data_IF_727557177269
#
_entry.id   IF_727557177269
#
_cell.length_a   1.000
_cell.length_b   1.000
_cell.length_c   1.000
_cell.angle_alpha   90.00
_cell.angle_beta   90.00
_cell.angle_gamma   90.00
#
_symmetry.space_group_name_H-M   'P 1'
#
loop_
_entity.id
_entity.type
_entity.pdbx_description
1 polymer ?
#
# COMPACT_ATOMS: atom_id res chain seq x y z
N UNK A 1 -57.89 -50.04 -8.41
CA UNK A 1 -56.96 -49.80 -9.51
C UNK A 1 -56.59 -48.23 -9.85
N UNK A 2 -55.72 -47.78 -8.96
CA UNK A 2 -55.42 -46.16 -9.13
C UNK A 2 -53.94 -46.06 -9.75
N UNK A 3 -54.17 -45.31 -10.81
CA UNK A 3 -52.73 -44.67 -12.08
C UNK A 3 -52.06 -43.80 -11.61
N UNK A 4 -51.08 -44.38 -11.01
CA UNK A 4 -49.81 -43.26 -10.61
C UNK A 4 -49.11 -42.47 -11.89
N UNK A 5 -49.78 -41.18 -12.46
CA UNK A 5 -49.00 -40.46 -13.38
C UNK A 5 -47.84 -39.92 -12.39
N UNK A 6 -46.68 -39.91 -13.23
CA UNK A 6 -45.50 -39.84 -13.30
C UNK A 6 -45.05 -38.40 -13.82
N UNK A 7 -45.26 -37.03 -13.32
CA UNK A 7 -44.81 -36.37 -14.43
C UNK A 7 -43.41 -35.73 -14.03
N UNK A 8 -42.51 -36.22 -15.00
CA UNK A 8 -41.39 -35.98 -15.33
C UNK A 8 -40.85 -34.17 -15.65
N UNK A 9 -40.77 -33.69 -14.36
CA UNK A 9 -40.46 -32.26 -14.34
C UNK A 9 -38.29 -32.57 -14.89
N UNK A 10 -38.80 -32.11 -15.70
CA UNK A 10 -37.13 -31.45 -16.88
C UNK A 10 -36.90 -30.32 -16.10
N UNK A 11 -36.00 -29.93 -14.58
CA UNK A 11 -35.53 -28.70 -14.28
C UNK A 11 -34.53 -28.58 -15.16
N UNK A 12 -34.52 -27.43 -16.69
CA UNK A 12 -33.89 -26.84 -17.49
C UNK A 12 -32.74 -25.65 -16.52
N UNK A 13 -31.79 -26.78 -15.66
CA UNK A 13 -30.83 -25.54 -15.79
C UNK A 13 -30.04 -24.57 -16.56
N UNK A 14 -30.49 -23.74 -16.74
CA UNK A 14 -29.22 -22.60 -17.43
C UNK A 14 -28.75 -21.83 -16.84
N UNK A 15 -27.53 -22.35 -17.00
CA UNK A 15 -26.23 -22.00 -16.47
C UNK A 15 -26.29 -20.59 -17.28
N UNK A 16 -26.33 -19.52 -16.62
CA UNK A 16 -25.88 -18.53 -17.47
C UNK A 16 -24.53 -18.62 -17.05
N UNK A 17 -23.63 -18.93 -18.18
CA UNK A 17 -22.40 -18.85 -18.71
C UNK A 17 -22.52 -17.34 -18.77
N UNK A 18 -22.02 -16.11 -17.85
CA UNK A 18 -21.65 -14.96 -17.84
C UNK A 18 -20.37 -15.23 -18.82
N UNK A 19 -20.46 -14.68 -20.12
CA UNK A 19 -19.20 -14.37 -20.94
C UNK A 19 -18.59 -13.24 -20.06
N UNK A 20 -17.43 -13.48 -19.69
CA UNK A 20 -16.49 -12.43 -18.73
C UNK A 20 -15.93 -11.03 -19.34
N UNK A 21 -16.92 -10.56 -20.32
CA UNK A 21 -16.00 -9.73 -21.23
C UNK A 21 -15.17 -8.74 -20.35
N UNK A 22 -14.04 -9.41 -21.01
CA UNK A 22 -12.89 -8.45 -20.32
C UNK A 22 -13.28 -6.68 -20.51
N UNK A 23 -12.77 -6.41 -19.29
CA UNK A 23 -13.26 -5.04 -18.84
C UNK A 23 -12.22 -4.19 -19.30
N UNK A 24 -12.24 -3.27 -20.73
CA UNK A 24 -11.33 -2.26 -21.29
C UNK A 24 -11.35 -1.61 -20.28
N UNK A 25 -10.13 -0.73 -19.90
CA UNK A 25 -9.91 0.73 -18.92
C UNK A 25 -8.87 1.37 -19.74
N UNK A 26 -8.36 2.39 -19.13
CA UNK A 26 -7.45 3.36 -18.89
C UNK A 26 -6.76 3.44 -18.33
N UNK A 27 -5.49 3.68 -17.58
CA UNK A 27 -5.03 4.40 -16.82
C UNK A 27 -5.51 5.00 -16.18
N UNK A 28 -6.41 5.99 -15.86
CA UNK A 28 -6.69 6.97 -15.39
C UNK A 28 -7.85 6.15 -14.22
N UNK A 29 -9.03 5.41 -15.31
CA UNK A 29 -9.66 4.39 -14.66
C UNK A 29 -9.67 3.31 -13.92
N UNK A 30 -8.25 2.55 -14.03
CA UNK A 30 -7.84 1.49 -13.38
C UNK A 30 -7.32 2.39 -11.76
N UNK A 31 -6.71 3.63 -12.15
CA UNK A 31 -6.08 4.37 -10.62
C UNK A 31 -7.41 4.95 -10.09
N UNK A 32 -8.37 4.86 -10.18
CA UNK A 32 -9.32 5.54 -9.58
C UNK A 32 -10.49 4.69 -9.07
N UNK A 33 -10.43 3.28 -10.06
CA UNK A 33 -11.43 1.98 -9.37
C UNK A 33 -10.21 1.94 -8.26
N UNK A 34 -8.84 1.11 -8.48
CA UNK A 34 -7.85 1.31 -7.41
C UNK A 34 -8.28 2.03 -6.17
N UNK A 35 -8.40 3.07 -6.07
CA UNK A 35 -8.03 3.79 -4.86
C UNK A 35 -9.96 3.44 -4.62
N UNK A 36 -10.60 3.17 -4.73
CA UNK A 36 -12.16 3.38 -4.57
C UNK A 36 -12.42 2.00 -3.81
N UNK A 37 -11.69 0.78 -4.86
CA UNK A 37 -11.82 -0.59 -3.96
C UNK A 37 -11.16 -1.60 -3.28
N UNK A 38 -9.70 -0.81 -3.07
CA UNK A 38 -8.60 -1.37 -2.34
C UNK A 38 -8.85 -1.99 -1.05
N UNK A 39 -8.80 -2.97 -0.66
CA UNK A 39 -9.22 -3.27 1.10
C UNK A 39 -8.13 -2.63 1.59
N UNK A 40 -6.63 -2.54 1.23
CA UNK A 40 -5.54 -1.80 1.96
C UNK A 40 -6.14 -0.36 2.43
N UNK A 41 -6.47 0.74 1.01
CA UNK A 41 -7.08 1.73 1.51
C UNK A 41 -8.04 1.71 2.50
N UNK A 42 -9.43 1.39 2.05
CA UNK A 42 -10.31 1.22 3.91
C UNK A 42 -9.33 0.65 5.04
N UNK A 43 -8.89 -0.31 4.51
CA UNK A 43 -8.08 -1.08 5.97
C UNK A 43 -7.68 0.31 6.71
N UNK A 44 -6.87 1.15 5.90
CA UNK A 44 -5.99 3.09 6.50
C UNK A 44 -6.91 3.92 6.77
N UNK A 45 -8.33 3.70 5.95
CA UNK A 45 -9.35 4.72 6.56
C UNK A 45 -9.91 4.02 7.30
N UNK A 46 -10.09 2.92 7.86
CA UNK A 46 -10.26 2.60 9.57
C UNK A 46 -9.71 2.71 10.42
N UNK A 47 -8.23 2.83 9.74
CA UNK A 47 -7.27 2.83 11.29
C UNK A 47 -7.45 4.32 11.69
N UNK A 48 -7.55 5.57 10.54
CA UNK A 48 -7.89 6.86 10.72
C UNK A 48 -9.11 6.82 11.99
N UNK A 49 -10.15 6.23 11.43
CA UNK A 49 -11.55 6.02 13.01
C UNK A 49 -10.93 5.78 14.03
N UNK A 50 -10.43 4.51 14.06
CA UNK A 50 -9.76 3.69 15.00
C UNK A 50 -9.03 4.79 15.68
N UNK A 51 -8.23 5.55 15.47
CA UNK A 51 -7.34 6.65 15.92
C UNK A 51 -8.25 7.92 16.46
N UNK A 52 -8.92 8.52 15.76
CA UNK A 52 -10.23 9.44 16.23
C UNK A 52 -11.15 9.19 17.64
N UNK A 53 -11.25 7.55 17.90
CA UNK A 53 -11.89 7.53 18.87
C UNK A 53 -11.07 7.02 20.08
N UNK A 54 -9.57 6.52 19.86
CA UNK A 54 -9.11 6.49 20.67
C UNK A 54 -8.25 7.75 21.48
N UNK A 55 -8.27 8.62 20.40
CA UNK A 55 -7.98 10.20 21.18
C UNK A 55 -9.34 10.45 21.75
N UNK A 56 -10.17 10.27 22.18
CA UNK A 56 -11.12 10.82 22.67
C UNK A 56 -11.52 9.44 24.39
N UNK A 57 -10.11 8.99 24.66
CA UNK A 57 -9.80 7.92 25.62
C UNK A 57 -8.72 8.53 26.42
N UNK A 58 -8.03 9.61 25.82
CA UNK A 58 -7.24 10.25 26.78
C UNK A 58 -7.86 11.27 27.75
N UNK A 59 -9.35 11.78 27.47
CA UNK A 59 -10.04 12.20 29.05
C UNK A 59 -10.31 11.06 29.77
N UNK A 60 -10.22 9.93 30.16
CA UNK A 60 -10.42 9.32 30.51
C UNK A 60 -9.64 9.26 31.77
N UNK A 61 -10.65 9.83 33.08
CA UNK A 61 -10.24 9.97 34.48
C UNK A 61 -9.69 8.27 35.03
N UNK A 62 -10.79 7.39 34.96
CA UNK A 62 -10.25 5.66 35.13
C UNK A 62 -11.73 5.72 36.44
N UNK A 63 -11.96 4.53 36.97
CA UNK A 63 -12.74 4.13 37.59
C UNK A 63 -13.15 4.89 39.27
N UNK A 64 -14.25 5.48 38.93
CA UNK A 64 -14.56 5.76 40.41
C UNK A 64 -14.70 4.80 41.81
N UNK A 65 -13.97 4.56 42.83
CA UNK A 65 -13.77 3.33 43.77
C UNK A 65 -15.12 3.97 44.90
N UNK A 66 -15.63 2.83 45.03
CA UNK A 66 -16.79 3.03 46.16
C UNK A 66 -16.55 2.12 47.05
N UNK A 67 -16.42 2.02 48.49
CA UNK A 67 -15.91 1.31 49.60
C UNK A 67 -17.34 1.49 50.27
N UNK A 68 -17.41 0.28 50.50
CA UNK A 68 -18.52 -0.10 51.97
C UNK A 68 -18.15 -0.69 52.89
N UNK A 69 -17.61 -0.14 54.26
CA UNK A 69 -17.14 -0.69 55.40
C UNK A 69 -18.28 -0.75 56.49
N UNK A 70 -18.54 -2.32 57.07
CA UNK A 70 -19.24 -2.42 58.12
C UNK A 70 -18.26 -3.33 59.60
N UNK A 71 -18.37 -2.36 60.65
CA UNK A 71 -17.90 -3.37 61.68
C UNK A 71 -17.62 -1.67 62.95
N UNK A 72 -16.84 -2.88 63.56
CA UNK A 72 -16.26 -2.27 64.78
C UNK A 72 -14.98 -1.11 64.67
N UNK A 73 -14.83 -0.45 64.01
CA UNK A 73 -13.64 0.69 63.78
C UNK A 73 -13.72 2.24 64.22
N UNK A 74 -14.74 2.46 64.48
CA UNK A 74 -14.93 3.96 64.93
C UNK A 74 -15.53 3.89 66.08
N UNK A 75 -16.43 2.54 66.88
CA UNK A 75 -17.20 2.77 68.02
C UNK A 75 -17.11 1.14 68.62
N UNK A 76 -17.40 1.30 69.52
CA UNK A 76 -17.65 -0.27 70.07
C UNK A 76 -18.41 -1.55 69.61
N UNK A 77 -19.40 -0.18 68.68
CA UNK A 77 -20.67 -0.55 68.32
C UNK A 77 -20.57 -1.04 66.64
N UNK A 78 -21.26 -1.79 65.84
CA UNK A 78 -21.30 -2.04 64.15
C UNK A 78 -21.48 -1.00 63.74
N UNK A 79 -20.45 -0.19 62.74
CA UNK A 79 -20.46 1.03 61.85
C UNK A 79 -20.67 0.90 60.61
N UNK A 80 -21.28 1.64 60.03
CA UNK A 80 -21.47 1.95 58.16
C UNK A 80 -20.60 2.87 58.00
N UNK A 81 -19.11 2.99 56.98
CA UNK A 81 -19.27 3.83 56.29
C UNK A 81 -19.07 3.75 55.15
N UNK A 82 -19.46 4.48 53.92
CA UNK A 82 -19.44 4.07 52.40
C UNK A 82 -19.01 5.63 51.99
N UNK A 83 -17.57 4.86 51.77
CA UNK A 83 -16.62 6.26 51.05
C UNK A 83 -16.27 6.18 49.33
N UNK A 84 -16.61 7.03 48.76
CA UNK A 84 -16.77 7.46 47.41
C UNK A 84 -15.53 8.15 46.58
N UNK A 85 -14.42 7.54 45.75
CA UNK A 85 -12.91 8.76 45.98
C UNK A 85 -12.99 8.42 44.19
N UNK A 86 -12.34 9.44 43.80
CA UNK A 86 -11.77 9.70 42.29
C UNK A 86 -10.69 10.21 42.21
N UNK A 87 -9.91 9.28 41.46
CA UNK A 87 -8.31 9.77 41.08
C UNK A 87 -8.47 9.92 40.14
N UNK A 88 -8.03 11.40 39.77
CA UNK A 88 -8.01 12.31 39.10
C UNK A 88 -6.52 12.52 38.59
N UNK A 89 -6.01 11.96 36.95
CA UNK A 89 -4.84 12.11 36.29
C UNK A 89 -4.34 13.67 36.79
N UNK A 90 -3.09 14.04 37.19
CA UNK A 90 -3.19 15.50 36.99
C UNK A 90 -3.19 15.98 35.56
N UNK A 91 -3.79 17.41 35.35
CA UNK A 91 -4.06 18.05 34.07
C UNK A 91 -3.20 18.17 32.98
N UNK A 92 -1.79 18.13 33.47
CA UNK A 92 -1.20 18.31 31.95
C UNK A 92 -0.92 16.46 31.43
N UNK A 93 -0.93 15.84 32.29
CA UNK A 93 -0.99 14.37 32.00
C UNK A 93 -2.16 14.15 30.98
N UNK A 94 -3.38 14.45 31.31
CA UNK A 94 -4.17 14.25 30.45
C UNK A 94 -4.00 15.05 28.95
N UNK A 95 -3.87 16.57 29.25
CA UNK A 95 -3.65 17.53 28.18
C UNK A 95 -2.41 16.56 27.15
N UNK A 96 -1.47 16.07 27.33
CA UNK A 96 -0.63 14.97 27.05
C UNK A 96 -1.05 14.17 26.10
N UNK A 97 -2.23 13.07 26.59
CA UNK A 97 -2.50 12.24 26.04
C UNK A 97 -3.69 12.67 25.03
N UNK A 98 -4.49 13.00 24.98
CA UNK A 98 -5.26 14.22 24.19
C UNK A 98 -4.03 14.73 22.88
N UNK A 99 -3.29 15.43 22.93
CA UNK A 99 -2.20 15.90 22.22
C UNK A 99 -1.60 14.69 21.64
N UNK A 100 -1.25 13.43 22.26
CA UNK A 100 -0.68 12.42 21.42
C UNK A 100 -1.61 11.54 20.94
N UNK A 101 -2.91 11.38 21.02
CA UNK A 101 -3.88 11.34 20.23
C UNK A 101 -4.25 11.60 19.04
N UNK A 102 -4.12 12.69 19.32
CA UNK A 102 -4.29 13.68 17.70
C UNK A 102 -2.80 13.55 16.95
N UNK A 103 -1.50 13.87 17.40
CA UNK A 103 -0.91 13.58 16.37
C UNK A 103 -0.81 11.74 16.21
N UNK A 104 -1.32 10.42 16.67
CA UNK A 104 -1.51 9.44 15.97
C UNK A 104 -2.63 9.82 14.95
N UNK A 105 -3.08 10.44 15.18
CA UNK A 105 -4.43 10.68 14.03
C UNK A 105 -3.82 10.77 12.71
N UNK A 106 -3.04 12.60 13.22
CA UNK A 106 -2.24 12.94 12.15
C UNK A 106 -1.14 11.76 11.43
N UNK A 107 -0.49 10.70 12.08
CA UNK A 107 0.14 9.60 11.50
C UNK A 107 -0.57 8.57 10.85
N UNK A 108 -1.83 8.29 11.18
CA UNK A 108 -3.03 7.59 10.44
C UNK A 108 -3.54 8.30 8.90
N UNK A 109 -3.68 9.86 9.34
CA UNK A 109 -3.64 10.12 7.77
C UNK A 109 -2.93 10.03 7.07
N UNK A 110 -1.32 10.29 7.02
CA UNK A 110 0.07 10.65 6.42
C UNK A 110 0.08 9.48 5.89
N UNK A 111 -0.08 7.50 6.84
CA UNK A 111 0.08 6.42 6.31
C UNK A 111 -0.97 6.33 5.60
N UNK A 112 -2.35 6.67 5.76
CA UNK A 112 -3.33 6.51 3.87
C UNK A 112 -2.39 6.98 3.13
N UNK A 113 -2.10 8.37 2.80
CA UNK A 113 -1.20 8.87 1.69
C UNK A 113 -0.70 8.00 1.47
N UNK A 114 0.76 7.36 1.97
CA UNK A 114 1.33 6.46 1.85
C UNK A 114 0.68 5.19 0.88
N UNK A 115 -0.18 4.45 1.91
CA UNK A 115 -1.05 3.76 0.82
C UNK A 115 -1.14 3.84 -0.46
N UNK A 116 -2.01 5.05 -0.57
CA UNK A 116 -2.39 5.72 -1.68
C UNK A 116 -1.00 5.85 -2.89
N UNK A 117 -0.38 6.38 -2.52
CA UNK A 117 0.91 6.36 -3.29
C UNK A 117 1.39 5.29 -3.93
N UNK A 118 1.84 4.40 -2.81
CA UNK A 118 2.13 2.75 -3.10
C UNK A 118 1.02 1.78 -4.22
N UNK A 119 -0.36 2.53 -4.23
CA UNK A 119 -1.09 1.40 -4.64
C UNK A 119 -0.88 2.18 -6.17
N UNK A 120 -0.84 3.21 -5.68
CA UNK A 120 -0.75 3.96 -7.69
C UNK A 120 0.27 3.79 -8.27
N UNK A 121 1.64 3.33 -7.54
CA UNK A 121 2.87 3.32 -8.26
C UNK A 121 2.48 1.99 -8.88
N UNK A 122 2.31 0.86 -8.12
CA UNK A 122 1.91 -0.32 -8.37
C UNK A 122 0.94 -0.70 -9.63
N UNK A 123 -0.57 -0.04 -9.61
CA UNK A 123 -1.47 0.18 -10.83
C UNK A 123 -0.45 0.48 -11.97
N UNK A 124 0.05 1.93 -11.91
CA UNK A 124 0.61 1.97 -13.03
C UNK A 124 1.51 1.36 -13.59
N UNK A 125 3.05 0.57 -12.94
CA UNK A 125 3.86 0.05 -13.25
C UNK A 125 2.91 -1.20 -13.81
N UNK A 126 2.26 -2.07 -13.44
CA UNK A 126 1.40 -3.08 -14.04
C UNK A 126 0.71 -3.19 -15.06
N UNK A 127 -0.05 -1.44 -15.12
CA UNK A 127 -0.54 -1.28 -16.39
C UNK A 127 0.32 -0.86 -17.58
N UNK A 128 1.48 -0.49 -17.29
CA UNK A 128 2.52 0.08 -18.15
C UNK A 128 3.40 -1.38 -19.04
N UNK A 129 2.92 -2.24 -18.01
CA UNK A 129 4.08 -3.43 -18.09
C UNK A 129 2.88 -4.56 -19.30
N UNK A 130 1.18 -4.17 -18.76
CA UNK A 130 0.36 -5.16 -20.17
C UNK A 130 0.53 -4.32 -21.45
N UNK A 131 0.54 -3.05 -20.95
CA UNK A 131 0.89 -2.04 -22.14
C UNK A 131 1.83 -2.58 -23.02
N UNK A 132 2.91 -3.02 -22.72
CA UNK A 132 4.03 -3.46 -23.38
C UNK A 132 3.99 -4.86 -23.93
N UNK A 133 3.35 -5.92 -22.97
CA UNK A 133 2.71 -7.14 -23.23
C UNK A 133 2.17 -7.06 -24.76
N UNK A 134 1.21 -6.20 -24.77
CA UNK A 134 0.19 -6.07 -25.98
C UNK A 134 0.79 -5.62 -27.01
N UNK A 135 1.71 -4.87 -26.99
CA UNK A 135 3.23 -4.19 -28.20
C UNK A 135 3.68 -5.24 -28.28
N UNK A 136 4.08 -6.01 -27.65
CA UNK A 136 4.95 -7.03 -28.14
C UNK A 136 4.58 -8.26 -28.62
N UNK A 137 3.05 -8.64 -28.52
CA UNK A 137 1.74 -9.37 -28.69
C UNK A 137 1.73 -8.85 -30.29
N UNK A 138 1.64 -8.06 -30.67
CA UNK A 138 1.79 -6.76 -31.78
C UNK A 138 2.70 -7.41 -33.09
N UNK A 139 3.70 -7.09 -31.83
CA UNK A 139 5.36 -7.51 -33.12
C UNK A 139 5.39 -8.58 -33.67
N UNK A 140 5.22 -9.73 -32.51
CA UNK A 140 5.30 -11.15 -32.62
C UNK A 140 4.06 -11.61 -33.61
N UNK A 141 3.13 -11.40 -33.73
CA UNK A 141 2.16 -11.73 -34.57
C UNK A 141 2.04 -10.80 -35.95
N UNK A 142 2.80 -9.75 -36.07
CA UNK A 142 3.81 -9.46 -37.56
C UNK A 142 4.15 -9.67 -37.99
N UNK A 143 5.59 -10.54 -37.17
CA UNK A 143 6.03 -11.52 -37.69
C UNK A 143 6.00 -12.94 -38.71
N UNK A 144 4.65 -13.45 -37.31
CA UNK A 144 4.26 -14.85 -37.92
C UNK A 144 4.26 -15.07 -39.28
N UNK A 145 3.53 -14.57 -39.86
CA UNK A 145 3.31 -14.27 -41.21
C UNK A 145 4.67 -14.26 -42.39
N UNK A 146 5.68 -13.39 -41.95
CA UNK A 146 6.95 -13.33 -42.57
C UNK A 146 7.50 -15.18 -42.15
N UNK A 147 7.48 -15.71 -41.01
CA UNK A 147 8.32 -16.84 -40.46
C UNK A 147 7.63 -17.87 -41.20
N UNK A 148 5.89 -17.96 -41.11
CA UNK A 148 5.22 -19.33 -42.00
C UNK A 148 5.54 -18.98 -43.60
N UNK A 149 5.62 -17.49 -44.10
CA UNK A 149 6.00 -18.05 -45.04
C UNK A 149 7.68 -18.26 -45.86
N UNK A 150 8.32 -18.02 -44.82
CA UNK A 150 9.68 -18.44 -45.12
C UNK A 150 9.87 -19.94 -45.15
N UNK A 151 9.25 -20.71 -44.38
CA UNK A 151 9.40 -22.03 -43.69
C UNK A 151 8.66 -23.06 -44.73
N UNK A 152 7.20 -22.41 -45.29
CA UNK A 152 6.78 -22.91 -46.40
C UNK A 152 7.80 -22.57 -47.98
N UNK A 153 8.24 -21.68 -47.81
CA UNK A 153 8.87 -21.17 -49.30
C UNK A 153 10.32 -22.78 -49.39
N UNK A 154 11.18 -22.35 -48.25
CA UNK A 154 12.27 -23.62 -47.58
C UNK A 154 12.00 -24.86 -47.80
N UNK A 155 10.14 -25.18 -47.55
CA UNK A 155 10.44 -26.67 -47.52
C UNK A 155 9.96 -26.98 -49.00
N UNK A 156 9.48 -26.27 -49.89
CA UNK A 156 8.99 -26.41 -51.02
C UNK A 156 10.39 -26.20 -51.99
N UNK A 157 11.49 -25.58 -51.92
CA UNK A 157 12.75 -25.41 -52.34
C UNK A 157 13.47 -27.39 -51.87
N UNK A 158 13.22 -27.51 -50.46
CA UNK A 158 13.89 -28.71 -50.50
C UNK A 158 13.02 -29.80 -51.21
N UNK A 159 11.34 -29.62 -51.45
CA UNK A 159 10.63 -31.14 -52.00
C UNK A 159 11.30 -30.79 -53.91
N UNK A 160 11.38 -29.69 -54.51
CA UNK A 160 11.84 -29.18 -55.45
C UNK A 160 13.75 -29.94 -56.02
N UNK A 161 14.32 -30.04 -55.05
CA UNK A 161 15.70 -30.19 -54.98
C UNK A 161 17.01 -29.01 -54.91
N UNK A 162 15.77 -27.61 -54.81
CA UNK A 162 16.53 -26.39 -55.04
C UNK A 162 17.04 -25.87 -53.69
N UNK A 163 17.07 -26.54 -52.65
CA UNK A 163 17.47 -26.43 -51.50
C UNK A 163 17.96 -27.57 -50.31
N UNK A 164 18.84 -27.43 -49.69
CA UNK A 164 19.28 -28.60 -48.73
C UNK A 164 18.49 -28.62 -47.27
N UNK A 165 18.30 -29.93 -46.62
CA UNK A 165 17.55 -30.24 -45.43
C UNK A 165 17.99 -29.08 -44.47
N UNK A 166 19.10 -29.35 -44.41
CA UNK A 166 19.73 -27.06 -43.18
C UNK A 166 18.61 -26.35 -43.47
N UNK A 167 18.32 -25.42 -44.57
CA UNK A 167 17.42 -24.56 -45.19
C UNK A 167 16.11 -24.87 -44.29
N UNK A 168 15.44 -25.91 -44.84
CA UNK A 168 14.52 -26.11 -44.06
C UNK A 168 13.87 -26.03 -43.00
N UNK A 169 15.01 -27.14 -42.41
CA UNK A 169 14.92 -27.17 -40.69
C UNK A 169 15.01 -26.21 -40.04
N UNK A 170 15.96 -25.22 -40.54
CA UNK A 170 16.02 -24.00 -39.69
C UNK A 170 15.13 -22.90 -39.74
N UNK A 171 14.34 -23.19 -40.91
CA UNK A 171 13.28 -22.20 -41.24
C UNK A 171 12.20 -22.46 -40.12
N UNK A 172 11.84 -24.27 -40.05
CA UNK A 172 10.96 -24.55 -39.80
C UNK A 172 11.04 -24.19 -38.13
N UNK A 173 12.43 -24.70 -37.27
CA UNK A 173 12.97 -24.15 -36.01
C UNK A 173 12.87 -23.07 -35.44
N UNK A 174 12.55 -21.77 -36.37
CA UNK A 174 13.02 -20.32 -36.23
C UNK A 174 11.37 -19.79 -36.28
N UNK A 175 10.72 -20.36 -36.95
CA UNK A 175 8.96 -20.27 -37.06
C UNK A 175 8.38 -21.23 -35.37
N UNK A 176 8.84 -22.27 -35.06
CA UNK A 176 8.35 -22.94 -33.57
C UNK A 176 8.93 -21.67 -32.72
N UNK A 177 10.31 -21.41 -32.68
CA UNK A 177 10.50 -20.48 -31.15
C UNK A 177 9.87 -19.18 -31.36
N UNK A 178 9.35 -18.58 -32.84
CA UNK A 178 8.48 -17.57 -32.59
C UNK A 178 6.72 -17.75 -31.76
N UNK A 179 6.29 -19.42 -32.23
CA UNK A 179 5.17 -19.45 -31.57
C UNK A 179 5.62 -19.73 -30.46
N UNK A 180 6.76 -20.01 -29.79
CA UNK A 180 7.34 -20.50 -28.54
C UNK A 180 7.04 -19.10 -27.61
N UNK A 181 7.59 -17.80 -28.51
CA UNK A 181 7.50 -16.82 -27.73
C UNK A 181 6.05 -15.93 -27.62
N UNK A 182 5.47 -16.93 -28.62
CA UNK A 182 3.95 -15.80 -28.52
C UNK A 182 3.24 -16.51 -27.37
N UNK A 183 3.34 -17.95 -27.32
CA UNK A 183 2.63 -18.37 -25.93
C UNK A 183 3.15 -17.95 -25.08
N UNK A 184 4.69 -17.79 -24.55
CA UNK A 184 4.90 -17.13 -23.59
C UNK A 184 4.16 -15.61 -23.49
N UNK A 185 4.48 -15.03 -23.87
CA UNK A 185 3.93 -13.54 -24.07
C UNK A 185 2.17 -13.62 -23.67
N UNK A 186 1.78 -14.16 -24.12
CA UNK A 186 0.10 -14.80 -24.36
C UNK A 186 -0.07 -14.91 -22.10
N UNK A 187 0.82 -16.09 -22.01
CA UNK A 187 0.79 -15.86 -20.21
C UNK A 187 1.42 -14.86 -19.70
N UNK A 188 2.52 -14.24 -20.23
CA UNK A 188 2.47 -13.32 -19.16
C UNK A 188 1.76 -11.62 -19.48
N UNK A 189 0.56 -11.91 -20.57
CA UNK A 189 -0.66 -10.92 -20.53
C UNK A 189 -1.30 -11.41 -19.48
N UNK A 190 -1.61 -12.62 -18.98
CA UNK A 190 -2.68 -12.93 -18.39
C UNK A 190 -2.04 -12.45 -16.83
N UNK A 191 -0.82 -12.89 -16.65
CA UNK A 191 -0.31 -12.84 -15.42
C UNK A 191 -0.59 -11.57 -14.86
N UNK A 192 -0.15 -10.67 -15.93
CA UNK A 192 -0.13 -8.73 -15.53
C UNK A 192 -1.94 -8.49 -15.36
N UNK A 193 -2.30 -9.02 -16.42
CA UNK A 193 -3.92 -8.76 -16.05
C UNK A 193 -4.19 -9.36 -14.60
N UNK A 194 -3.88 -10.43 -14.22
CA UNK A 194 -4.47 -11.14 -13.22
C UNK A 194 -4.07 -10.33 -11.46
N UNK A 195 -2.90 -9.74 -12.00
CA UNK A 195 -2.04 -8.60 -10.95
C UNK A 195 -3.06 -7.70 -10.34
N UNK A 196 -3.24 -6.88 -12.24
CA UNK A 196 -3.52 -5.59 -12.35
C UNK A 196 -5.53 -5.83 -11.38
N UNK A 197 -5.85 -7.41 -12.15
CA UNK A 197 -7.17 -7.58 -11.58
C UNK A 197 -7.62 -7.56 -9.84
N UNK A 198 -6.07 -7.85 -9.21
CA UNK A 198 -5.97 -8.37 -8.08
C UNK A 198 -6.02 -6.58 -7.09
N UNK A 199 -5.03 -5.80 -7.86
CA UNK A 199 -5.13 -4.32 -7.47
C UNK A 199 -6.31 -4.16 -7.16
N UNK A 200 -7.10 -3.54 -8.53
CA UNK A 200 -8.16 -3.31 -8.49
C UNK A 200 -9.26 -3.89 -8.16
N UNK A 201 -9.34 -5.08 -7.37
CA UNK A 201 -10.56 -5.80 -6.92
C UNK A 201 -11.72 -5.81 -7.80
N UNK A 202 -11.31 -5.90 -8.87
CA UNK A 202 -12.07 -6.24 -9.89
C UNK A 202 -12.39 -7.86 -10.41
N UNK A 203 -14.21 -8.38 -10.50
CA UNK A 203 -14.23 -9.63 -10.89
C UNK A 203 -14.11 -10.27 -12.02
N UNK A 204 -13.40 -9.35 -12.98
CA UNK A 204 -13.59 -9.58 -14.43
C UNK A 204 -12.05 -8.68 -14.89
N UNK A 205 -11.13 -9.90 -15.98
CA UNK A 205 -9.95 -9.46 -16.23
C UNK A 205 -10.11 -8.27 -17.01
N UNK A 206 -9.07 -7.38 -17.09
CA UNK A 206 -8.53 -5.91 -17.01
C UNK A 206 -7.93 -6.30 -18.30
N UNK A 207 -8.27 -5.38 -19.54
CA UNK A 207 -7.64 -4.88 -20.60
C UNK A 207 -7.12 -3.57 -20.72
N UNK A 208 -5.82 -3.29 -20.92
CA UNK A 208 -5.26 -2.03 -21.48
C UNK A 208 -6.21 -1.61 -22.30
N UNK A 209 -6.66 -0.36 -22.45
CA UNK A 209 -7.47 0.05 -23.42
C UNK A 209 -5.97 1.13 -24.27
N UNK A 210 -5.46 1.58 -23.71
CA UNK A 210 -4.37 2.94 -24.23
C UNK A 210 -3.22 2.40 -24.61
N UNK A 211 -2.54 2.82 -25.85
CA UNK A 211 -1.26 2.21 -26.44
C UNK A 211 0.16 2.30 -25.66
N UNK A 212 1.07 1.79 -26.33
CA UNK A 212 1.98 2.06 -25.49
C UNK A 212 2.91 2.91 -26.08
N UNK A 213 2.48 4.58 -25.10
CA UNK A 213 3.44 5.72 -25.84
C UNK A 213 4.34 6.04 -25.17
N UNK A 214 5.33 6.81 -25.52
CA UNK A 214 6.22 7.48 -24.39
C UNK A 214 5.34 8.81 -23.63
N UNK A 215 5.62 8.33 -22.34
CA UNK A 215 5.14 9.10 -21.64
C UNK A 215 5.96 10.64 -21.10
N UNK A 216 5.22 11.48 -21.23
CA UNK A 216 5.61 12.94 -20.72
C UNK A 216 6.73 13.21 -19.69
N UNK A 217 7.11 14.20 -19.47
CA UNK A 217 8.24 13.96 -18.06
C UNK A 217 7.48 15.40 -17.40
N UNK A 218 7.64 14.58 -15.89
CA UNK A 218 6.56 16.20 -15.33
C UNK A 218 7.10 17.05 -15.37
N UNK A 219 7.09 18.58 -15.67
CA UNK A 219 6.75 19.48 -15.89
C UNK A 219 8.11 20.23 -14.95
N UNK A 220 8.33 20.00 -13.82
CA UNK A 220 8.73 20.50 -12.58
C UNK A 220 9.80 19.17 -12.28
N UNK A 221 11.06 18.68 -12.08
CA UNK A 221 11.72 18.09 -11.57
C UNK A 221 12.19 18.60 -10.77
N UNK A 222 12.12 19.22 -10.06
CA UNK A 222 12.71 19.87 -8.87
C UNK A 222 12.85 19.21 -7.10
N UNK A 223 14.17 18.72 -6.91
CA UNK A 223 14.42 18.43 -5.35
C UNK A 223 13.74 19.12 -4.49
N UNK A 224 13.41 19.74 -4.37
CA UNK A 224 12.53 20.96 -3.05
C UNK A 224 11.03 20.15 -3.12
N UNK A 225 10.72 19.59 -4.20
CA UNK A 225 8.91 18.50 -4.56
C UNK A 225 9.55 16.87 -3.59
N UNK A 226 10.33 16.70 -3.13
CA UNK A 226 10.89 15.37 -2.02
C UNK A 226 10.23 15.76 -0.96
N UNK A 227 10.05 17.14 -0.42
CA UNK A 227 9.58 17.04 0.74
C UNK A 227 8.28 16.75 1.14
N UNK A 228 7.74 16.80 -0.61
CA UNK A 228 5.87 16.43 -0.48
C UNK A 228 5.47 14.69 -0.61
N UNK A 229 6.94 14.00 -0.34
CA UNK A 229 6.70 12.36 -0.56
C UNK A 229 6.50 12.05 0.75
N UNK A 230 4.52 11.13 0.77
CA UNK A 230 4.05 10.94 1.88
C UNK A 230 4.74 10.11 3.08
N UNK A 231 5.94 9.20 2.64
CA UNK A 231 6.13 8.18 3.46
C UNK A 231 7.16 9.31 4.20
N UNK A 232 8.38 10.41 3.92
CA UNK A 232 9.12 11.34 4.60
C UNK A 232 8.17 11.91 5.43
N UNK A 233 7.06 12.23 5.09
CA UNK A 233 5.97 13.04 6.14
C UNK A 233 5.55 12.10 7.00
N UNK A 234 5.26 10.81 6.74
CA UNK A 234 4.68 9.93 7.78
C UNK A 234 5.82 9.60 8.79
N UNK A 235 7.45 9.56 8.32
CA UNK A 235 8.34 9.78 8.82
C UNK A 235 9.09 10.80 10.19
N UNK A 236 8.46 11.86 9.75
CA UNK A 236 8.54 13.15 10.20
C UNK A 236 7.48 13.12 11.32
N UNK A 237 5.96 12.42 11.16
CA UNK A 237 4.84 12.80 11.81
C UNK A 237 5.48 11.63 13.44
N UNK A 238 5.98 10.31 12.85
CA UNK A 238 6.51 9.75 13.97
C UNK A 238 7.45 9.91 14.71
N UNK A 239 8.28 11.13 14.71
CA UNK A 239 9.07 11.99 15.44
C UNK A 239 8.42 12.45 16.26
N UNK A 240 6.73 13.51 15.59
CA UNK A 240 6.00 14.32 16.36
C UNK A 240 5.61 13.57 17.67
N UNK A 241 4.60 12.52 17.29
CA UNK A 241 4.62 11.49 18.09
C UNK A 241 5.32 10.99 19.12
N UNK A 242 6.52 10.66 18.79
CA UNK A 242 7.68 9.83 19.43
C UNK A 242 7.67 11.31 20.83
N UNK A 243 7.83 12.35 20.05
CA UNK A 243 7.73 13.55 21.08
C UNK A 243 6.94 13.93 22.26
N UNK A 244 5.58 13.73 21.69
CA UNK A 244 4.44 13.78 22.51
C UNK A 244 4.23 12.66 23.80
N UNK A 245 4.77 10.99 23.26
CA UNK A 245 4.98 10.33 24.08
C UNK A 245 5.92 10.52 25.19
N UNK A 246 6.75 10.90 24.89
CA UNK A 246 8.16 11.55 26.05
C UNK A 246 7.71 12.36 26.94
N UNK A 247 6.52 13.67 26.23
CA UNK A 247 6.08 15.03 27.35
C UNK A 247 5.28 13.78 27.78
N UNK A 248 4.46 12.97 27.53
CA UNK A 248 3.45 11.96 28.06
C UNK A 248 4.01 11.66 29.18
N UNK A 249 5.28 10.51 29.08
CA UNK A 249 5.73 9.94 30.33
C UNK A 249 6.29 10.44 31.25
N UNK A 250 7.11 11.71 31.10
CA UNK A 250 7.14 12.75 31.98
C UNK A 250 6.15 13.35 33.01
N UNK A 251 4.63 13.54 31.93
CA UNK A 251 4.10 13.56 33.10
C UNK A 251 3.20 12.75 34.22
N UNK A 252 3.30 11.68 33.83
CA UNK A 252 3.13 10.43 34.66
C UNK A 252 3.43 10.77 35.96
N UNK A 253 5.09 11.37 36.11
CA UNK A 253 5.66 11.29 37.41
C UNK A 253 5.21 12.71 38.10
N UNK A 254 4.12 13.36 37.89
CA UNK A 254 3.17 14.10 38.70
C UNK A 254 2.30 13.09 39.53
N UNK A 255 1.83 13.52 40.70
CA UNK A 255 1.36 13.05 41.26
C UNK A 255 -0.38 13.25 41.11
N UNK A 256 -1.47 12.63 40.95
CA UNK A 256 -2.80 12.58 40.59
C UNK A 256 -3.70 13.19 41.72
N UNK A 257 -4.17 13.88 41.26
CA UNK A 257 -5.49 14.45 42.19
C UNK A 257 -6.29 13.14 42.59
N UNK A 258 -6.38 13.28 43.98
CA UNK A 258 -7.99 12.37 44.78
C UNK A 258 -8.98 13.31 45.44
N UNK A 259 -10.15 13.36 44.96
CA UNK A 259 -11.28 14.20 45.06
C UNK A 259 -12.30 13.03 45.90
N UNK A 260 -13.06 13.20 46.74
CA UNK A 260 -14.14 12.00 47.35
C UNK A 260 -14.59 12.53 48.22
N UNK A 261 -15.40 11.87 48.95
CA UNK A 261 -16.73 11.74 50.16
C UNK A 261 -16.88 10.42 51.10
N UNK A 262 -17.39 10.83 51.93
CA UNK A 262 -17.85 9.91 52.94
C UNK A 262 -19.06 10.21 53.63
N UNK A 263 -19.72 9.19 54.33
CA UNK A 263 -20.82 9.20 54.74
C UNK A 263 -20.57 7.65 55.54
N UNK A 264 -20.89 8.32 57.33
CA UNK A 264 -20.90 7.02 58.42
C UNK A 264 -21.54 7.40 59.24
N UNK A 265 -21.76 6.75 60.12
CA UNK A 265 -22.31 6.17 61.22
C UNK A 265 -21.24 6.29 62.41
N UNK A 266 -22.11 7.18 63.57
CA UNK A 266 -20.82 7.01 65.16
C UNK A 266 -21.74 6.06 66.05
N UNK A 267 -22.24 5.27 66.02
CA UNK A 267 -23.26 4.69 66.98
C UNK A 267 -22.87 4.08 68.31
N UNK A 268 -23.71 4.92 68.98
CA UNK A 268 -23.23 4.87 70.51
C UNK A 268 -23.26 6.31 71.32
N UNK A 269 -22.74 5.98 72.69
CA UNK A 269 -22.83 7.90 73.59
C UNK A 269 -21.31 8.68 72.91
N UNK A 270 -21.37 9.59 72.85
CA UNK A 270 -20.37 10.43 71.95
C UNK A 270 -20.78 11.83 72.66
N UNK A 271 -19.61 12.54 72.85
CA UNK A 271 -19.45 13.55 73.28
C UNK A 271 -20.11 14.59 71.97
N UNK A 272 -20.79 15.41 72.25
CA UNK A 272 -21.47 16.23 71.23
C UNK A 272 -20.51 17.80 71.67
N UNK A 273 -21.04 19.06 69.90
CA UNK A 273 -20.58 19.81 70.40
C UNK A 273 -19.82 20.77 71.13
N UNK A 274 -21.44 20.60 72.23
CA UNK A 274 -21.54 20.85 73.72
C UNK A 274 -20.80 20.55 74.65
N UNK A 275 -20.32 19.78 75.07
CA UNK A 275 -19.35 18.62 75.39
C UNK A 275 -20.95 18.17 76.36
N UNK A 276 -21.48 17.59 76.14
CA UNK A 276 -22.68 16.62 76.37
C UNK A 276 -22.30 15.57 75.69
N UNK A 277 -22.80 14.39 77.01
CA UNK A 277 -22.42 12.75 76.44
C UNK A 277 -24.05 12.40 75.51
N UNK A 278 -24.11 11.96 73.97
CA UNK A 278 -25.26 12.14 73.25
C UNK A 278 -25.00 10.49 72.85
N UNK A 279 -26.61 10.04 73.15
CA UNK A 279 -26.75 8.78 71.56
C UNK A 279 -26.82 9.24 70.79
N UNK A 280 -25.93 8.83 69.65
CA UNK A 280 -26.62 8.81 68.13
C UNK A 280 -26.50 7.02 67.56
N UNK A 281 -27.87 7.44 67.10
CA UNK A 281 -28.63 6.00 66.81
C UNK A 281 -27.71 5.44 65.20
N UNK A 282 -27.82 4.45 64.98
CA UNK A 282 -27.42 3.87 63.29
C UNK A 282 -27.75 4.66 62.48
N UNK A 283 -28.99 5.68 62.79
CA UNK A 283 -29.57 6.27 61.73
C UNK A 283 -29.25 7.94 61.44
N UNK A 284 -28.34 8.39 62.24
CA UNK A 284 -27.37 9.08 62.38
C UNK A 284 -26.49 9.03 61.30
N UNK A 285 -26.12 9.91 60.30
CA UNK A 285 -24.85 9.91 59.54
C UNK A 285 -24.21 10.77 59.44
N UNK A 286 -22.97 10.76 59.45
CA UNK A 286 -21.79 12.05 59.39
C UNK A 286 -21.35 11.89 57.56
N UNK A 287 -21.27 12.83 57.50
CA UNK A 287 -20.16 13.02 56.25
C UNK A 287 -19.26 14.12 56.03
N UNK A 288 -18.69 13.77 54.91
CA UNK A 288 -17.35 14.64 54.84
C UNK A 288 -17.13 14.07 53.55
N UNK A 289 -15.92 15.34 52.72
CA UNK A 289 -15.02 15.61 51.92
C UNK A 289 -13.74 15.32 51.60
N UNK A 290 -13.09 14.33 51.02
CA UNK A 290 -11.77 13.78 50.99
C UNK A 290 -10.90 14.69 49.60
N UNK A 291 -10.00 15.36 50.15
CA UNK A 291 -8.97 16.12 49.10
C UNK A 291 -7.65 15.20 48.88
N UNK A 292 -7.13 14.35 48.13
CA UNK A 292 -6.15 13.71 48.49
C UNK A 292 -4.64 14.01 47.27
N UNK A 293 -3.70 13.45 47.07
CA UNK A 293 -3.18 13.36 46.28
C UNK A 293 -2.01 12.04 45.93
N UNK A 294 -2.28 11.08 44.89
CA UNK A 294 -1.34 9.92 45.22
C UNK A 294 0.31 10.45 44.24
N UNK A 295 1.13 10.04 45.26
CA UNK A 295 2.38 10.81 45.49
C UNK A 295 3.27 8.94 44.71
N UNK A 296 3.65 8.64 42.80
CA UNK A 296 4.60 8.07 43.00
C UNK A 296 5.69 7.84 44.27
N UNK A 297 5.86 7.27 45.13
CA UNK A 297 7.28 6.98 45.69
C UNK A 297 8.11 6.52 45.28
N UNK A 298 8.27 5.56 44.23
CA UNK A 298 8.52 4.59 43.74
C UNK A 298 9.35 5.25 42.29
N UNK A 299 9.58 6.47 42.16
CA UNK A 299 10.27 7.07 41.06
C UNK A 299 11.07 6.72 39.87
N UNK A 300 11.34 5.76 40.61
CA UNK A 300 13.15 4.99 39.08
C UNK A 300 12.37 3.85 37.95
N UNK A 301 11.39 3.69 38.10
CA UNK A 301 10.57 3.01 37.04
C UNK A 301 9.83 4.57 36.03
N UNK A 302 9.50 5.34 36.59
CA UNK A 302 8.82 6.51 35.73
C UNK A 302 9.90 7.38 35.29
N UNK A 303 11.09 7.34 35.61
CA UNK A 303 12.42 7.96 35.27
C UNK A 303 12.99 6.94 34.04
N UNK A 304 12.86 6.14 34.27
CA UNK A 304 13.58 4.70 33.26
C UNK A 304 12.26 5.21 32.19
N UNK A 305 10.92 4.74 32.45
CA UNK A 305 10.50 5.39 31.21
C UNK A 305 10.40 6.51 30.50
N UNK A 306 10.15 7.70 31.01
CA UNK A 306 10.79 8.97 30.66
C UNK A 306 12.42 8.99 29.58
N UNK A 307 13.04 8.38 29.88
CA UNK A 307 14.37 7.99 29.39
C UNK A 307 14.31 7.01 28.53
N UNK A 308 13.67 6.18 28.14
CA UNK A 308 13.43 5.06 27.05
C UNK A 308 12.42 6.13 26.35
N UNK A 309 11.56 6.53 26.71
CA UNK A 309 10.69 7.60 25.27
C UNK A 309 12.03 8.74 24.81
N UNK A 310 12.90 9.20 26.00
CA UNK A 310 14.07 10.23 25.14
C UNK A 310 14.76 9.26 24.00
N UNK A 311 15.07 8.04 24.16
CA UNK A 311 15.58 7.70 23.68
C UNK A 311 14.60 7.02 21.98
N UNK A 312 13.45 6.77 22.19
CA UNK A 312 12.56 6.91 21.18
C UNK A 312 12.34 8.01 20.12
N UNK A 313 12.66 8.63 21.03
CA UNK A 313 12.35 9.99 19.84
C UNK A 313 13.91 10.55 19.34
N UNK A 314 14.62 10.38 19.80
CA UNK A 314 16.53 9.89 18.84
C UNK A 314 16.58 9.06 17.58
N UNK A 315 15.68 8.11 18.31
CA UNK A 315 15.59 6.84 17.18
C UNK A 315 14.62 7.66 16.00
N UNK A 316 13.70 7.39 16.49
CA UNK A 316 12.33 7.87 15.49
C UNK A 316 13.24 9.12 14.28
N UNK A 317 14.25 10.38 15.23
CA UNK A 317 14.54 11.60 14.24
C UNK A 317 15.97 10.53 13.28
N UNK A 318 16.93 9.79 13.69
CA UNK A 318 17.86 9.20 13.10
C UNK A 318 16.67 8.71 11.92
N UNK A 319 15.65 7.58 12.20
CA UNK A 319 15.37 7.08 11.28
C UNK A 319 14.45 7.73 9.83
N UNK A 320 14.09 9.15 10.34
CA UNK A 320 13.44 10.57 9.48
C UNK A 320 14.84 10.47 8.87
N UNK A 321 15.96 11.30 9.55
CA UNK A 321 17.14 11.93 8.46
C UNK A 321 18.14 10.62 7.96
N UNK A 322 17.92 9.48 7.94
CA UNK A 322 18.27 8.34 6.61
C UNK A 322 17.09 8.04 6.01
N UNK A 323 15.77 8.13 6.25
CA UNK A 323 14.78 7.84 5.24
C UNK A 323 14.98 9.48 4.00
N UNK A 324 15.12 10.37 4.32
CA UNK A 324 15.49 11.89 3.83
C UNK A 324 16.34 11.67 2.88
N UNK A 325 18.20 11.12 3.57
CA UNK A 325 19.33 10.69 2.92
C UNK A 325 18.99 9.50 1.39
N UNK A 326 18.44 8.68 2.16
CA UNK A 326 17.78 7.37 0.94
C UNK A 326 16.82 7.62 0.27
N UNK A 327 15.75 8.48 0.08
CA UNK A 327 15.03 9.24 -1.12
C UNK A 327 15.87 10.34 -2.14
N UNK A 328 16.52 10.98 -1.54
CA UNK A 328 17.64 12.02 -2.37
C UNK A 328 18.06 10.83 -2.78
N UNK A 329 18.92 9.90 -2.41
CA UNK A 329 20.12 8.95 -3.61
C UNK A 329 19.23 8.31 -4.32
N UNK A 330 17.37 7.52 -3.87
CA UNK A 330 16.56 6.92 -4.70
C UNK A 330 15.98 7.67 -6.12
N UNK A 331 16.43 9.15 -5.48
CA UNK A 331 15.49 10.38 -6.70
C UNK A 331 16.76 10.49 -8.00
N UNK A 332 18.00 10.69 -7.28
CA UNK A 332 19.05 10.85 -7.82
C UNK A 332 19.68 9.88 -9.13
N UNK A 333 19.75 8.28 -8.37
CA UNK A 333 19.89 7.22 -9.39
C UNK A 333 18.52 7.68 -10.23
N UNK A 334 17.19 7.47 -10.24
CA UNK A 334 16.61 7.59 -10.73
C UNK A 334 16.44 8.40 -12.29
N UNK A 335 16.95 9.90 -11.70
CA UNK A 335 17.44 10.74 -12.72
C UNK A 335 18.46 9.98 -13.44
N UNK A 336 19.54 9.52 -12.88
CA UNK A 336 20.64 8.97 -13.79
C UNK A 336 19.95 7.95 -14.48
N UNK A 337 19.37 7.21 -14.24
CA UNK A 337 18.18 5.92 -15.21
C UNK A 337 17.52 6.62 -16.29
N UNK A 338 16.75 7.48 -15.88
CA UNK A 338 16.19 8.59 -16.87
C UNK A 338 17.16 9.00 -18.33
N UNK A 339 17.98 9.94 -17.73
CA UNK A 339 19.46 10.09 -19.14
C UNK A 339 19.57 8.71 -19.53
N UNK A 340 20.29 7.59 -19.00
CA UNK A 340 20.60 6.34 -20.00
C UNK A 340 19.14 5.91 -20.62
N UNK A 341 18.10 5.74 -20.16
CA UNK A 341 16.90 5.35 -20.81
C UNK A 341 16.27 6.57 -22.30
N UNK A 342 16.66 7.81 -22.03
CA UNK A 342 16.43 8.65 -23.06
C UNK A 342 17.24 8.71 -24.09
N UNK A 343 18.78 8.31 -23.88
CA UNK A 343 19.23 8.29 -24.78
C UNK A 343 19.19 7.18 -25.64
N UNK A 344 19.20 5.37 -24.40
CA UNK A 344 18.64 4.63 -25.51
C UNK A 344 17.42 4.59 -26.48
N UNK A 345 16.26 5.46 -26.17
CA UNK A 345 15.02 5.25 -26.35
C UNK A 345 15.52 6.21 -27.84
N UNK A 346 16.42 7.44 -27.64
CA UNK A 346 16.50 8.68 -28.75
C UNK A 346 17.18 7.70 -30.25
N UNK A 347 18.17 6.66 -29.87
CA UNK A 347 18.79 5.59 -30.41
C UNK A 347 18.05 4.93 -31.32
N UNK A 348 17.32 4.63 -30.91
CA UNK A 348 15.68 3.47 -31.53
C UNK A 348 15.30 4.41 -32.32
N UNK A 349 14.59 5.52 -31.68
CA UNK A 349 13.44 6.68 -32.64
C UNK A 349 14.58 6.48 -33.53
N UNK A 350 15.70 7.39 -33.51
CA UNK A 350 16.48 8.25 -34.34
C UNK A 350 16.98 6.90 -35.64
N UNK A 351 17.65 5.96 -35.61
CA UNK A 351 18.32 5.40 -35.90
C UNK A 351 18.08 4.05 -36.42
N UNK A 352 17.94 3.17 -35.43
CA UNK A 352 17.47 1.64 -35.52
C UNK A 352 16.13 1.31 -35.75
N UNK A 353 15.57 1.76 -35.93
CA UNK A 353 13.75 1.60 -36.60
C UNK A 353 14.15 1.74 -37.68
N UNK A 354 14.56 2.89 -38.21
CA UNK A 354 14.60 2.89 -39.62
C UNK A 354 15.34 2.09 -40.33
N UNK A 355 16.56 2.12 -39.58
CA UNK A 355 17.60 0.58 -40.42
C UNK A 355 16.79 -0.52 -40.38
N UNK A 356 16.30 -1.06 -39.12
CA UNK A 356 15.30 -2.18 -39.41
C UNK A 356 14.42 -2.24 -40.73
N UNK A 357 13.57 -1.33 -40.82
CA UNK A 357 12.71 -1.16 -41.77
C UNK A 357 13.40 -1.31 -43.27
N UNK A 358 14.29 -0.47 -43.25
CA UNK A 358 15.41 -0.67 -44.78
C UNK A 358 15.88 -1.97 -44.73
N UNK A 359 17.03 -2.55 -43.63
CA UNK A 359 17.50 -3.66 -43.84
C UNK A 359 16.38 -4.86 -44.09
N UNK A 360 14.99 -4.92 -43.35
CA UNK A 360 13.89 -6.00 -44.11
C UNK A 360 13.61 -5.85 -45.05
N UNK A 361 13.23 -4.94 -45.55
CA UNK A 361 12.60 -4.28 -46.80
C UNK A 361 13.83 -4.61 -47.90
N UNK A 362 15.06 -4.42 -47.95
CA UNK A 362 15.90 -4.64 -49.08
C UNK A 362 16.02 -6.08 -49.04
N UNK A 363 16.43 -6.91 -47.88
CA UNK A 363 16.58 -8.13 -47.99
C UNK A 363 15.58 -9.07 -48.16
N UNK A 364 14.89 -9.04 -48.25
CA UNK A 364 12.96 -9.29 -48.62
C UNK A 364 13.35 -9.10 -50.27
N UNK A 365 13.50 -8.09 -51.17
CA UNK A 365 13.59 -8.01 -52.47
C UNK A 365 15.08 -9.04 -52.78
N UNK A 366 16.25 -9.11 -52.00
CA UNK A 366 17.40 -9.56 -52.50
C UNK A 366 17.16 -11.30 -52.66
N UNK A 367 16.37 -11.45 -51.76
CA UNK A 367 16.33 -12.89 -51.30
C UNK A 367 15.06 -13.44 -52.66
N UNK A 368 14.02 -12.22 -53.07
CA UNK A 368 13.58 -12.94 -54.05
C UNK A 368 13.90 -12.81 -55.29
N UNK A 369 14.63 -11.69 -55.73
CA UNK A 369 15.82 -11.79 -56.89
C UNK A 369 16.58 -12.48 -56.69
N UNK A 370 16.88 -13.45 -55.36
CA UNK A 370 18.25 -14.49 -55.94
C UNK A 370 19.93 -14.13 -55.16
N UNK A 371 19.61 -12.61 -55.57
CA UNK A 371 20.97 -12.04 -54.86
C UNK A 371 21.32 -12.55 -53.73
N UNK A 372 20.80 -12.37 -52.77
CA UNK A 372 21.14 -13.45 -51.54
C UNK A 372 20.53 -14.37 -51.09
N UNK A 373 20.99 -15.46 -50.23
CA UNK A 373 20.72 -17.00 -49.64
C UNK A 373 19.85 -16.57 -48.42
N UNK A 374 19.42 -17.42 -48.30
CA UNK A 374 18.65 -17.97 -47.42
C UNK A 374 19.22 -17.26 -45.73
N UNK A 375 20.33 -17.45 -44.98
CA UNK A 375 21.21 -17.24 -44.22
C UNK A 375 20.99 -15.81 -43.67
N UNK A 376 21.65 -15.26 -45.11
CA UNK A 376 21.27 -13.82 -44.76
C UNK A 376 20.01 -13.29 -44.90
N UNK A 377 18.98 -13.63 -45.89
CA UNK A 377 17.58 -12.79 -45.22
C UNK A 377 17.22 -13.39 -43.97
N UNK A 378 17.55 -14.49 -43.29
CA UNK A 378 16.72 -15.22 -42.32
C UNK A 378 17.80 -13.91 -40.85
N UNK A 379 19.33 -13.82 -41.25
CA UNK A 379 19.82 -13.18 -40.79
C UNK A 379 18.88 -11.79 -40.33
N UNK A 380 18.82 -10.90 -41.76
CA UNK A 380 18.16 -9.54 -41.53
C UNK A 380 16.58 -9.54 -40.82
N UNK A 381 15.74 -10.90 -41.29
CA UNK A 381 14.58 -10.83 -40.29
C UNK A 381 14.83 -10.78 -39.31
N UNK A 382 15.73 -11.84 -38.42
CA UNK A 382 15.62 -11.58 -37.49
C UNK A 382 16.88 -10.40 -36.42
N UNK A 383 17.26 -9.75 -37.58
CA UNK A 383 18.04 -8.24 -36.71
C UNK A 383 17.27 -7.67 -36.56
N UNK A 384 15.95 -7.46 -37.39
CA UNK A 384 15.01 -6.32 -37.97
C UNK A 384 13.98 -6.88 -36.12
N UNK A 385 13.47 -7.73 -36.48
CA UNK A 385 12.54 -8.10 -35.24
C UNK A 385 13.64 -7.91 -33.73
N UNK A 386 14.64 -8.03 -33.66
CA UNK A 386 15.30 -7.80 -32.12
C UNK A 386 15.33 -6.14 -31.87
N UNK A 387 15.44 -5.53 -33.13
CA UNK A 387 15.96 -4.22 -33.37
C UNK A 387 14.41 -3.39 -32.21
N UNK A 388 13.21 -4.34 -33.19
CA UNK A 388 11.71 -3.71 -32.77
C UNK A 388 11.10 -3.88 -31.52
N UNK A 389 11.37 -5.25 -30.97
CA UNK A 389 11.58 -5.55 -29.87
C UNK A 389 12.01 -4.84 -28.65
N UNK A 390 13.78 -4.64 -28.88
CA UNK A 390 14.60 -4.18 -28.08
C UNK A 390 14.11 -2.12 -28.23
N UNK A 391 13.49 -1.82 -28.91
CA UNK A 391 12.52 -0.37 -29.04
C UNK A 391 11.79 -0.77 -27.91
N UNK A 392 10.30 -1.69 -27.85
CA UNK A 392 9.49 -1.56 -26.99
C UNK A 392 10.18 -2.08 -25.67
N UNK A 393 11.22 -2.60 -25.17
CA UNK A 393 11.84 -2.92 -24.05
C UNK A 393 12.14 -1.32 -23.73
N UNK A 394 12.81 -0.78 -24.58
CA UNK A 394 13.03 0.43 -24.20
C UNK A 394 12.44 1.45 -23.96
N UNK A 395 10.68 1.66 -24.82
CA UNK A 395 10.11 2.76 -24.39
C UNK A 395 9.11 2.07 -22.87
N UNK A 396 9.20 0.51 -22.48
CA UNK A 396 8.72 0.47 -21.43
C UNK A 396 9.47 0.65 -20.29
N UNK A 397 10.91 0.81 -20.50
CA UNK A 397 11.90 1.40 -19.40
C UNK A 397 11.97 2.46 -19.03
N UNK A 398 11.81 3.33 -19.92
CA UNK A 398 11.95 4.55 -20.18
C UNK A 398 10.25 5.18 -19.44
N UNK A 399 9.61 4.59 -19.52
CA UNK A 399 8.09 5.17 -19.20
C UNK A 399 8.11 4.86 -17.40
N UNK A 400 8.80 3.02 -17.22
CA UNK A 400 9.01 2.81 -15.80
C UNK A 400 9.79 4.15 -14.91
N UNK A 401 10.82 4.39 -15.50
CA UNK A 401 11.66 5.47 -14.71
C UNK A 401 10.85 6.96 -14.44
N UNK A 402 9.68 6.85 -15.17
CA UNK A 402 9.14 8.19 -15.46
C UNK A 402 7.66 8.12 -13.95
N UNK A 403 7.41 6.73 -14.11
CA UNK A 403 6.31 6.43 -13.10
C UNK A 403 7.36 6.39 -11.83
N UNK A 404 8.70 5.88 -11.47
CA UNK A 404 9.56 5.81 -10.24
C UNK A 404 9.43 7.01 -9.89
N UNK A 405 10.06 8.38 -10.99
CA UNK A 405 10.14 9.68 -10.45
C UNK A 405 8.79 10.30 -9.61
N UNK A 406 7.64 10.00 -10.45
CA UNK A 406 6.53 10.30 -10.02
C UNK A 406 6.31 9.78 -8.51
N UNK A 407 6.48 8.81 -8.10
CA UNK A 407 5.98 7.82 -7.00
C UNK A 407 7.06 8.64 -5.83
N UNK A 408 8.75 9.01 -6.46
CA UNK A 408 9.27 9.44 -5.29
C UNK A 408 8.65 10.97 -4.76
N UNK A 409 8.32 11.72 -5.78
CA UNK A 409 8.21 13.30 -5.80
C UNK A 409 6.19 13.07 -4.94
N UNK A 410 5.77 11.66 -4.53
CA UNK A 410 4.56 12.18 -4.34
C UNK A 410 3.51 12.34 -5.03
N UNK A 411 3.57 12.50 -6.31
CA UNK A 411 2.65 12.65 -7.47
C UNK A 411 1.78 11.61 -8.02
N UNK A 412 0.44 11.31 -7.54
CA UNK A 412 -0.19 10.28 -8.06
C UNK A 412 -1.55 10.51 -8.68
#
# INVERSE_FOLDING_TARGET
MKKINFSFVILFVLGSTKFLLAQQMSLDEAVQTALKNNLGIKSAEYQIEYFKEMKKTGTDIGKLSAVWMHGQYNTFTHDNNVTVMQSIPFPTTLTSQVKLGQEQVIGARQNLAVQQNNLVYEVKISYYQLLYQNALKQLLQSQDSLYSDFAKASALRYKTGESNLLEKTTAETQLMDLHNLQRQNEADILIYATHLQALLKTDRPVLASDLLTKKSLPAEIDTAQLGENPSLKLMQQEVAISRQYKILERNKILPDLMVGGFAQSLTGWQMNELGIDTYYPRSKVFTGWELGLNIPLWIKPNIARAKAAAFQEEASKKSAEHFEIMLNGNYLQALRELDKNTANLAYYETSALLNAALLLSQSRKAFRGGEIGYIEYLQAMKSSMTIRGNYLLALQQYNQVIIKIEFLLGKY
#
